data_IF_051558361448
#
_entry.id   IF_051558361448
#
_cell.length_a   1.000
_cell.length_b   1.000
_cell.length_c   1.000
_cell.angle_alpha   90.00
_cell.angle_beta   90.00
_cell.angle_gamma   90.00
#
_symmetry.space_group_name_H-M   'P 1'
#
loop_
_entity.id
_entity.type
_entity.pdbx_description
1 polymer ?
#
# COMPACT_ATOMS: atom_id res chain seq x y z
N UNK A 1 12.08 -20.87 -17.50
CA UNK A 1 11.21 -20.44 -16.84
C UNK A 1 9.89 -21.00 -17.74
N UNK A 2 8.87 -21.66 -17.28
CA UNK A 2 7.94 -22.30 -17.86
C UNK A 2 7.04 -21.35 -18.91
N UNK A 3 7.19 -22.04 -19.96
CA UNK A 3 6.46 -21.37 -21.04
C UNK A 3 4.61 -20.61 -20.81
N UNK A 4 4.54 -20.25 -19.26
CA UNK A 4 3.14 -20.15 -18.85
C UNK A 4 3.02 -18.91 -18.14
N UNK A 5 4.63 -18.19 -17.88
CA UNK A 5 4.57 -16.99 -17.35
C UNK A 5 4.77 -15.92 -18.22
N UNK A 6 4.95 -15.97 -19.80
CA UNK A 6 4.91 -15.03 -21.12
C UNK A 6 3.25 -14.33 -21.10
N UNK A 7 2.54 -14.85 -20.79
CA UNK A 7 1.00 -14.48 -20.98
C UNK A 7 -0.01 -14.29 -19.90
N UNK A 8 0.79 -14.18 -19.07
CA UNK A 8 -0.18 -13.97 -17.70
C UNK A 8 0.47 -12.34 -16.94
N UNK A 9 -0.64 -11.61 -16.93
CA UNK A 9 -0.26 -10.10 -16.66
C UNK A 9 -0.31 -10.16 -15.03
N UNK A 10 0.40 -9.81 -13.89
CA UNK A 10 0.37 -9.80 -12.57
C UNK A 10 0.43 -8.43 -12.10
N UNK A 11 -0.72 -8.03 -10.80
CA UNK A 11 0.11 -6.81 -10.37
C UNK A 11 0.24 -7.77 -8.20
N UNK A 12 1.24 -7.14 -8.25
CA UNK A 12 1.84 -7.72 -6.93
C UNK A 12 1.74 -6.49 -5.90
N UNK A 13 0.84 -6.31 -4.51
CA UNK A 13 0.99 -5.28 -3.91
C UNK A 13 1.22 -5.68 -2.23
N UNK A 14 1.82 -4.97 -1.30
CA UNK A 14 1.77 -5.22 -0.22
C UNK A 14 2.02 -4.10 0.78
N UNK A 15 1.21 -4.11 1.54
CA UNK A 15 1.22 -3.19 2.81
C UNK A 15 1.62 -3.29 4.49
N UNK A 16 2.36 -2.72 4.62
CA UNK A 16 3.33 -2.65 5.58
C UNK A 16 3.63 -1.04 6.25
N UNK A 17 4.26 -1.61 7.83
CA UNK A 17 4.42 0.06 8.44
C UNK A 17 6.25 -0.23 7.93
N UNK A 18 6.97 1.09 7.72
CA UNK A 18 7.92 1.20 6.87
C UNK A 18 8.85 0.90 7.55
N UNK A 19 9.42 0.45 9.05
CA UNK A 19 10.13 0.04 9.70
C UNK A 19 10.23 -1.82 9.08
N UNK A 20 9.50 -2.80 8.59
CA UNK A 20 9.32 -3.78 8.36
C UNK A 20 9.67 -4.05 7.12
N UNK A 21 8.96 -3.26 6.15
CA UNK A 21 8.99 -3.40 4.45
C UNK A 21 10.85 -2.94 3.97
N UNK A 22 11.45 -2.50 4.59
CA UNK A 22 12.86 -1.99 4.20
C UNK A 22 13.69 -2.70 4.70
N UNK A 23 13.48 -4.26 5.81
CA UNK A 23 14.35 -5.06 6.47
C UNK A 23 14.58 -5.59 4.94
N UNK A 24 13.53 -5.77 4.08
CA UNK A 24 14.03 -6.58 3.00
C UNK A 24 13.56 -8.63 3.22
N UNK A 25 13.26 -8.35 4.86
CA UNK A 25 12.67 -10.11 4.95
C UNK A 25 11.48 -9.84 4.15
N UNK A 26 10.44 -9.27 4.47
CA UNK A 26 9.01 -8.90 4.30
C UNK A 26 8.79 -9.38 2.44
N UNK A 27 9.29 -8.99 1.69
CA UNK A 27 9.61 -9.64 -0.06
C UNK A 27 9.66 -11.15 0.42
N UNK A 28 10.57 -11.65 0.28
CA UNK A 28 10.70 -13.07 0.71
C UNK A 28 9.26 -13.51 1.27
N UNK A 29 8.85 -13.13 2.82
CA UNK A 29 7.68 -13.52 3.67
C UNK A 29 6.25 -13.83 2.66
N UNK A 30 5.75 -12.37 2.12
CA UNK A 30 4.74 -12.04 1.68
C UNK A 30 4.77 -12.70 0.54
N UNK A 31 5.89 -12.44 -0.54
CA UNK A 31 5.93 -13.63 -1.57
C UNK A 31 5.51 -14.84 -1.83
N UNK A 32 5.68 -16.22 -0.57
CA UNK A 32 6.00 -17.16 -0.10
C UNK A 32 5.14 -17.66 0.81
N UNK A 33 4.10 -16.73 1.17
CA UNK A 33 2.61 -17.29 1.80
C UNK A 33 3.16 -17.78 3.57
N UNK A 34 4.47 -17.09 3.80
CA UNK A 34 4.68 -17.63 5.33
C UNK A 34 3.74 -16.48 6.40
N UNK A 35 3.33 -17.22 7.28
CA UNK A 35 2.69 -16.57 8.45
C UNK A 35 3.12 -15.34 8.92
N UNK A 36 2.30 -14.00 9.49
CA UNK A 36 2.75 -12.69 9.23
C UNK A 36 3.85 -13.12 10.73
N UNK A 37 4.82 -12.55 9.72
CA UNK A 37 6.03 -12.10 10.94
C UNK A 37 5.75 -11.30 11.72
N UNK A 38 5.88 -11.87 13.05
CA UNK A 38 6.26 -10.74 14.44
C UNK A 38 6.89 -9.84 14.82
N UNK A 39 6.69 -8.86 13.45
CA UNK A 39 8.21 -8.07 13.42
C UNK A 39 7.82 -6.85 14.82
N UNK A 40 7.03 -6.93 15.81
CA UNK A 40 7.39 -5.99 17.29
C UNK A 40 8.64 -6.58 17.56
N UNK A 41 9.17 -7.48 17.04
CA UNK A 41 10.39 -8.11 17.89
C UNK A 41 11.98 -7.46 16.84
N UNK A 42 11.66 -6.89 15.96
CA UNK A 42 13.00 -6.17 15.25
C UNK A 42 12.91 -4.52 15.05
N UNK A 43 12.18 -3.61 15.35
CA UNK A 43 11.68 -3.01 15.86
C UNK A 43 12.83 -2.47 17.09
N UNK A 44 12.54 -3.04 17.62
CA UNK A 44 13.68 -3.31 18.73
C UNK A 44 15.12 -3.57 19.22
N UNK A 45 15.35 -2.36 18.31
CA UNK A 45 16.42 -1.40 19.27
C UNK A 45 17.11 -0.86 18.33
N UNK A 46 16.68 1.26 18.51
CA UNK A 46 16.93 2.00 18.32
C UNK A 46 17.50 2.08 16.99
N UNK A 47 17.69 1.53 15.97
CA UNK A 47 18.09 1.98 14.73
C UNK A 47 17.48 2.66 13.86
N UNK A 48 16.07 2.36 13.27
CA UNK A 48 14.61 3.51 12.58
C UNK A 48 14.48 4.52 13.82
N UNK A 49 14.38 4.27 15.09
CA UNK A 49 13.93 5.16 15.64
C UNK A 49 14.67 6.40 15.69
N UNK A 50 16.37 6.11 15.70
CA UNK A 50 17.35 7.29 15.60
C UNK A 50 17.49 7.90 14.28
N UNK A 51 17.29 7.23 13.43
CA UNK A 51 17.55 7.21 12.01
C UNK A 51 16.27 9.11 12.04
N UNK A 52 15.39 8.28 12.44
CA UNK A 52 14.56 9.05 12.26
C UNK A 52 13.92 10.18 12.92
N UNK A 53 14.42 10.56 13.93
CA UNK A 53 14.64 11.55 14.86
C UNK A 53 13.63 12.00 15.94
N UNK A 54 13.13 10.49 16.36
CA UNK A 54 12.52 10.76 17.98
C UNK A 54 13.02 10.49 18.32
N UNK A 55 12.61 10.65 20.17
CA UNK A 55 13.79 11.11 21.38
C UNK A 55 13.60 9.73 22.17
N UNK A 56 12.46 9.43 22.38
CA UNK A 56 11.94 8.38 22.64
C UNK A 56 11.32 7.41 21.55
N UNK A 57 10.82 6.18 21.84
CA UNK A 57 10.37 5.19 20.91
C UNK A 57 9.15 6.11 20.33
N UNK A 58 9.37 5.61 18.80
CA UNK A 58 7.96 5.47 17.99
C UNK A 58 6.80 4.57 17.88
N UNK A 59 5.53 4.54 17.77
CA UNK A 59 4.63 4.04 18.38
C UNK A 59 4.78 2.97 17.35
N UNK A 60 4.53 1.89 17.43
CA UNK A 60 4.17 0.56 16.82
C UNK A 60 2.93 0.67 15.91
N UNK A 61 3.22 0.26 15.01
CA UNK A 61 1.67 0.45 13.85
C UNK A 61 0.97 -0.99 13.98
N UNK A 62 0.14 -1.36 14.27
CA UNK A 62 -0.93 -2.52 13.61
C UNK A 62 -2.01 -2.37 12.31
N UNK A 63 -1.80 -2.79 11.27
CA UNK A 63 -2.44 -3.01 10.62
C UNK A 63 -3.26 -4.31 10.10
N UNK A 64 -4.87 -4.17 10.06
CA UNK A 64 -6.00 -4.98 9.69
C UNK A 64 -6.55 -4.36 8.12
N UNK A 65 -6.76 -5.75 7.04
CA UNK A 65 -7.48 -5.04 5.69
C UNK A 65 -8.47 -5.93 5.51
N UNK A 66 -9.20 -5.58 4.38
CA UNK A 66 -10.08 -6.21 3.80
C UNK A 66 -9.66 -6.31 2.37
N UNK A 67 -9.10 -7.31 1.53
CA UNK A 67 -8.97 -7.05 -0.06
C UNK A 67 -10.42 -7.66 -0.55
N UNK A 68 -11.01 -6.82 -1.50
CA UNK A 68 -12.48 -7.72 -2.37
C UNK A 68 -11.66 -7.77 -3.78
N UNK A 69 -11.69 -8.46 -4.51
CA UNK A 69 -11.49 -8.75 -5.84
C UNK A 69 -12.23 -9.21 -6.76
N UNK A 70 -12.91 -8.23 -7.96
CA UNK A 70 -13.89 -8.95 -8.45
C UNK A 70 -15.51 -8.51 -8.00
N UNK A 71 -15.14 -7.95 -7.00
CA UNK A 71 -16.59 -8.36 -5.80
C UNK A 71 -16.80 -8.97 -5.14
N UNK A 72 -15.70 -9.86 -4.85
CA UNK A 72 -15.14 -11.06 -4.09
C UNK A 72 -14.21 -10.54 -3.02
N UNK A 73 -14.43 -11.43 -1.96
CA UNK A 73 -13.63 -11.23 -0.62
C UNK A 73 -12.42 -12.13 -0.53
N UNK A 74 -11.29 -11.64 -1.18
CA UNK A 74 -10.28 -12.43 -1.02
C UNK A 74 -9.20 -12.96 0.26
N UNK A 75 -9.58 -11.69 0.76
CA UNK A 75 -8.81 -11.42 2.46
C UNK A 75 -9.61 -10.68 3.40
N UNK A 76 -9.86 -11.01 4.60
CA UNK A 76 -10.37 -10.19 5.55
C UNK A 76 -9.67 -10.56 7.19
N UNK A 77 -8.76 -9.58 7.81
CA UNK A 77 -7.70 -9.87 8.99
C UNK A 77 -8.60 -9.41 10.05
N UNK A 78 -9.60 -9.40 9.76
CA UNK A 78 -10.57 -9.34 11.39
C UNK A 78 -11.06 -7.59 11.12
N UNK A 79 -10.92 -7.08 10.02
CA UNK A 79 -11.19 -5.47 9.81
C UNK A 79 -11.69 -4.81 10.95
N UNK A 80 -13.33 -5.77 10.49
CA UNK A 80 -14.73 -5.75 11.04
C UNK A 80 -15.14 -6.22 12.42
N UNK A 81 -14.18 -7.42 12.62
CA UNK A 81 -14.79 -7.96 14.04
C UNK A 81 -13.75 -8.38 14.59
N UNK A 82 -12.44 -7.78 15.05
CA UNK A 82 -11.49 -7.77 15.87
C UNK A 82 -11.23 -6.45 16.25
N UNK A 83 -11.54 -5.61 17.35
CA UNK A 83 -11.37 -4.52 18.01
C UNK A 83 -10.13 -4.74 19.23
N UNK A 84 -9.60 -5.72 19.51
CA UNK A 84 -8.64 -6.24 20.57
C UNK A 84 -7.34 -6.66 20.48
N UNK A 85 -6.45 -6.63 19.06
CA UNK A 85 -5.39 -7.40 18.52
C UNK A 85 -4.38 -7.14 17.72
N UNK A 86 -3.51 -7.12 18.09
CA UNK A 86 -2.59 -6.76 17.12
C UNK A 86 -2.47 -7.90 15.47
N UNK A 87 -3.17 -7.23 14.53
CA UNK A 87 -2.89 -7.66 13.61
C UNK A 87 -1.97 -7.03 12.50
N UNK A 88 -0.76 -7.93 11.92
CA UNK A 88 0.45 -8.00 11.75
C UNK A 88 1.12 -6.75 10.75
N UNK A 89 2.39 -6.49 11.25
CA UNK A 89 2.99 -5.21 10.71
C UNK A 89 3.08 -5.41 9.11
N UNK A 90 2.59 -6.49 8.65
CA UNK A 90 3.36 -6.23 6.77
C UNK A 90 2.09 -7.91 6.09
N UNK A 91 1.40 -7.23 5.43
CA UNK A 91 0.17 -7.89 4.68
C UNK A 91 0.77 -8.34 2.89
N UNK A 92 0.61 -8.84 2.36
CA UNK A 92 0.31 -9.13 0.91
C UNK A 92 -1.25 -8.88 0.70
N UNK A 93 -1.22 -8.21 -0.55
CA UNK A 93 -2.54 -7.76 -0.96
C UNK A 93 -2.25 -7.64 -2.45
N UNK A 94 -3.25 -7.88 -3.47
CA UNK A 94 -3.60 -8.18 -4.48
C UNK A 94 -2.53 -8.89 -5.04
N UNK A 95 -2.63 -10.27 -5.51
CA UNK A 95 -1.31 -11.13 -6.04
C UNK A 95 -2.24 -11.74 -6.69
N UNK A 96 -2.72 -10.77 -8.20
CA UNK A 96 -3.77 -11.52 -8.99
C UNK A 96 -2.63 -11.14 -10.56
N UNK A 97 -3.00 -12.90 -11.31
CA UNK A 97 -2.80 -12.73 -12.39
C UNK A 97 -4.26 -12.32 -13.13
N UNK A 98 -3.89 -10.80 -13.68
CA UNK A 98 -5.17 -9.81 -14.21
C UNK A 98 -5.33 -9.73 -15.35
N UNK A 99 -6.56 -9.12 -16.11
CA UNK A 99 -6.84 -8.95 -17.72
C UNK A 99 -7.56 -7.80 -17.62
N UNK A 100 -7.49 -7.25 -18.75
CA UNK A 100 -8.55 -5.99 -18.67
C UNK A 100 -10.17 -6.14 -18.31
N UNK A 101 -10.35 -5.12 -17.66
CA UNK A 101 -12.08 -5.34 -17.16
C UNK A 101 -11.82 -5.59 -15.80
N UNK A 102 -10.51 -6.54 -14.94
CA UNK A 102 -10.34 -6.47 -13.41
C UNK A 102 -10.42 -4.92 -12.65
N UNK A 103 -10.88 -5.74 -11.28
CA UNK A 103 -11.01 -4.47 -10.41
C UNK A 103 -10.95 -5.21 -9.08
N UNK A 104 -10.44 -4.39 -8.33
CA UNK A 104 -10.14 -4.82 -6.68
C UNK A 104 -10.07 -3.45 -5.86
N UNK A 105 -10.12 -3.45 -4.59
CA UNK A 105 -10.16 -2.71 -3.61
C UNK A 105 -9.77 -3.01 -2.07
N UNK A 106 -9.16 -2.69 -1.78
CA UNK A 106 -8.06 -2.42 0.31
C UNK A 106 -8.60 -1.80 1.01
N UNK A 107 -9.24 -2.01 1.96
CA UNK A 107 -9.66 -1.33 3.30
C UNK A 107 -8.51 -1.38 4.11
N UNK A 108 -7.93 -0.58 4.70
CA UNK A 108 -6.94 -0.99 5.88
C UNK A 108 -7.66 -0.08 7.16
N UNK A 109 -7.26 -0.35 8.47
CA UNK A 109 -7.09 -0.29 9.56
C UNK A 109 -5.99 0.24 10.02
N UNK A 110 -5.47 1.26 10.41
CA UNK A 110 -3.80 1.63 11.05
C UNK A 110 -4.10 2.31 12.12
N UNK A 111 -3.28 1.50 13.38
CA UNK A 111 -3.70 1.37 14.95
C UNK A 111 -2.42 1.87 15.56
N UNK A 112 -2.15 3.42 16.10
CA UNK A 112 -0.79 3.36 16.76
C UNK A 112 -0.63 3.02 17.87
N UNK A 113 0.25 1.56 18.13
CA UNK A 113 -0.35 0.84 19.53
C UNK A 113 1.04 1.66 20.46
N UNK A 114 1.08 2.22 21.76
CA UNK A 114 1.81 2.00 23.12
C UNK A 114 3.09 0.96 22.80
N UNK A 115 3.93 1.05 23.20
CA UNK A 115 5.04 0.29 23.56
C UNK A 115 5.38 -0.04 25.55
N UNK A 116 5.84 -0.35 25.73
CA UNK A 116 6.34 -0.91 26.94
C UNK A 116 7.43 0.28 27.20
N UNK A 117 7.71 0.90 26.33
CA UNK A 117 8.76 1.92 27.10
C UNK A 117 7.56 3.53 26.32
N UNK A 118 8.20 4.65 27.40
CA UNK A 118 7.54 5.70 26.45
C UNK A 118 7.49 5.74 25.18
N UNK A 119 6.11 6.40 24.92
CA UNK A 119 6.28 6.33 23.03
C UNK A 119 5.87 7.72 23.02
N UNK A 120 6.12 7.81 21.69
CA UNK A 120 5.67 9.56 21.24
C UNK A 120 4.59 9.53 20.69
N UNK A 121 4.26 10.75 20.46
CA UNK A 121 3.18 10.94 19.33
C UNK A 121 3.75 11.20 17.94
N UNK A 122 3.39 11.03 16.86
CA UNK A 122 4.05 10.79 16.07
C UNK A 122 3.09 11.25 14.37
N UNK A 123 3.32 12.16 13.64
CA UNK A 123 2.99 12.44 12.00
C UNK A 123 3.24 11.19 11.15
N UNK A 124 1.98 10.63 11.17
CA UNK A 124 1.72 9.37 9.88
C UNK A 124 1.61 9.76 8.46
N UNK A 125 2.30 9.30 7.53
CA UNK A 125 2.34 9.53 6.02
C UNK A 125 2.30 7.87 5.68
N UNK A 126 1.15 8.49 4.65
CA UNK A 126 1.04 7.55 3.66
C UNK A 126 2.00 7.52 3.01
N UNK A 127 2.57 6.18 1.89
CA UNK A 127 3.30 6.72 1.18
C UNK A 127 3.09 5.27 0.12
N UNK A 128 3.11 5.80 -1.65
CA UNK A 128 3.24 4.52 -2.67
C UNK A 128 4.25 4.47 -3.29
N UNK A 129 4.82 3.27 -3.64
CA UNK A 129 6.34 2.92 -4.00
C UNK A 129 6.11 1.51 -5.14
N UNK A 130 6.31 2.41 -6.17
CA UNK A 130 6.27 1.09 -7.40
C UNK A 130 7.67 0.98 -7.52
N UNK A 131 7.87 -0.71 -7.48
CA UNK A 131 9.48 -1.04 -7.16
C UNK A 131 9.30 -1.76 -8.72
N UNK A 132 9.02 -2.54 -9.57
CA UNK A 132 8.87 -3.29 -10.38
C UNK A 132 7.94 -2.75 -11.69
N UNK A 133 8.34 -2.77 -12.39
CA UNK A 133 7.35 -2.79 -13.90
C UNK A 133 7.63 -3.79 -15.42
N UNK A 134 7.85 -4.76 -14.82
CA UNK A 134 8.89 -5.56 -15.78
C UNK A 134 7.83 -6.07 -17.18
N UNK A 135 8.55 -5.97 -18.32
CA UNK A 135 7.70 -6.51 -19.30
C UNK A 135 7.40 -7.84 -19.69
N UNK A 136 8.57 -8.41 -19.16
CA UNK A 136 8.61 -10.06 -19.49
C UNK A 136 8.92 -10.47 -20.75
N UNK A 137 8.71 -9.40 -21.58
CA UNK A 137 8.87 -10.03 -23.12
C UNK A 137 8.02 -10.16 -23.63
N UNK A 138 7.73 -8.97 -24.91
CA UNK A 138 6.79 -8.45 -25.78
C UNK A 138 6.36 -10.25 -26.64
N UNK A 139 5.16 -10.56 -26.28
CA UNK A 139 4.38 -11.65 -27.29
C UNK A 139 3.86 -11.41 -28.83
N UNK A 140 3.31 -12.14 -29.83
CA UNK A 140 2.54 -11.68 -30.75
C UNK A 140 1.39 -10.44 -30.76
N UNK A 141 0.79 -11.27 -29.57
CA UNK A 141 -0.40 -10.37 -29.70
C UNK A 141 0.06 -8.32 -29.12
N UNK A 142 0.90 -8.67 -28.23
CA UNK A 142 1.64 -7.69 -27.83
C UNK A 142 2.10 -6.65 -28.85
N UNK A 143 3.00 -7.03 -29.86
CA UNK A 143 3.44 -6.43 -31.01
C UNK A 143 2.40 -5.95 -31.43
N UNK A 144 1.65 -7.03 -31.73
CA UNK A 144 0.18 -6.49 -32.23
C UNK A 144 -0.65 -5.31 -32.10
N UNK A 145 -0.62 -5.14 -30.72
CA UNK A 145 -1.05 -4.38 -30.13
C UNK A 145 -0.35 -3.29 -30.19
N UNK A 146 0.87 -2.65 -30.61
CA UNK A 146 1.63 -2.09 -30.88
C UNK A 146 2.85 -1.62 -29.64
N UNK A 147 3.18 -2.84 -29.06
CA UNK A 147 3.75 -2.73 -28.03
C UNK A 147 5.05 -2.70 -28.47
N UNK A 148 6.52 -2.09 -27.70
CA UNK A 148 8.03 -1.67 -27.55
C UNK A 148 8.38 -2.99 -27.48
N UNK A 149 9.16 -3.71 -28.62
CA UNK A 149 9.54 -5.08 -28.12
C UNK A 149 11.47 -4.73 -27.59
N UNK A 150 11.64 -3.56 -27.77
CA UNK A 150 13.26 -3.22 -27.31
C UNK A 150 13.05 -2.87 -25.84
N UNK A 151 11.34 -2.79 -24.98
CA UNK A 151 11.26 -1.97 -23.51
C UNK A 151 11.96 -2.87 -22.99
N UNK A 152 12.53 -2.90 -21.70
CA UNK A 152 11.95 -3.57 -20.28
C UNK A 152 11.33 -3.23 -19.20
N UNK A 153 10.50 -2.01 -19.60
CA UNK A 153 9.51 -1.77 -18.67
C UNK A 153 8.20 -2.27 -19.80
N UNK A 154 6.56 -2.86 -18.54
CA UNK A 154 5.72 -2.52 -19.37
C UNK A 154 4.82 -1.86 -19.15
N UNK A 155 4.10 -1.56 -19.77
CA UNK A 155 2.78 -0.53 -19.53
C UNK A 155 1.84 -1.10 -18.71
N UNK A 156 1.47 -1.98 -17.81
CA UNK A 156 0.64 -2.67 -16.72
C UNK A 156 0.20 -1.17 -15.61
N UNK A 157 1.63 -0.61 -15.82
CA UNK A 157 1.31 0.24 -14.55
C UNK A 157 0.92 1.86 -14.56
N UNK A 158 1.21 2.32 -16.17
CA UNK A 158 0.42 3.18 -16.92
C UNK A 158 -0.98 2.89 -17.25
N UNK A 159 -0.95 1.83 -17.11
CA UNK A 159 -2.86 1.46 -17.53
C UNK A 159 -3.57 1.14 -16.11
N UNK A 160 -3.05 0.86 -15.58
CA UNK A 160 -3.89 0.39 -14.03
C UNK A 160 -3.80 1.58 -13.25
N UNK A 161 -5.37 1.69 -13.21
CA UNK A 161 -6.08 3.18 -12.32
C UNK A 161 -6.09 2.65 -11.01
N UNK A 162 -5.56 3.77 -10.44
CA UNK A 162 -5.52 3.76 -8.74
C UNK A 162 -6.17 5.01 -8.03
N UNK A 163 -7.06 4.45 -7.18
CA UNK A 163 -7.70 5.88 -6.39
C UNK A 163 -7.42 5.45 -4.80
N UNK A 164 -6.94 6.54 -4.46
CA UNK A 164 -6.75 6.16 -2.77
C UNK A 164 -7.20 7.52 -2.10
N UNK A 165 -7.74 6.84 -0.92
CA UNK A 165 -8.62 8.45 -0.10
C UNK A 165 -8.56 7.52 1.52
N UNK A 166 -8.48 8.76 2.96
CA UNK A 166 -8.62 8.39 3.67
C UNK A 166 -10.25 8.14 4.13
N UNK A 167 -11.14 7.27 4.53
CA UNK A 167 -12.04 6.77 4.85
C UNK A 167 -13.00 7.13 6.01
N UNK A 168 -13.24 8.37 6.62
CA UNK A 168 -13.07 8.62 7.63
C UNK A 168 -14.77 8.48 8.28
N UNK A 169 -15.62 8.50 6.91
CA UNK A 169 -17.31 8.26 6.99
C UNK A 169 -17.74 9.13 7.62
N UNK A 170 -19.26 9.22 7.10
CA UNK A 170 -20.01 10.61 8.29
C UNK A 170 -20.51 9.93 9.56
N UNK A 171 -19.57 9.36 9.98
CA UNK A 171 -19.99 8.87 11.58
C UNK A 171 -19.10 7.78 11.78
N UNK A 172 -17.41 7.91 12.46
CA UNK A 172 -16.21 7.74 12.35
C UNK A 172 -16.55 6.00 11.12
N UNK A 173 -15.28 5.95 10.80
CA UNK A 173 -15.01 4.71 9.61
C UNK A 173 -15.16 3.78 10.97
N UNK A 174 -16.27 2.91 10.49
CA UNK A 174 -16.86 1.78 11.13
C UNK A 174 -16.21 0.56 10.61
N UNK A 175 -14.93 0.72 9.51
CA UNK A 175 -14.07 -0.69 9.33
C UNK A 175 -14.96 -0.97 8.12
N UNK A 176 -16.25 -0.88 8.01
CA UNK A 176 -17.28 -1.31 6.81
C UNK A 176 -16.82 -0.76 5.81
N UNK A 177 -16.35 -1.47 4.62
CA UNK A 177 -16.61 -1.23 2.95
C UNK A 177 -17.81 -0.78 2.65
N UNK A 178 -17.66 0.52 2.46
CA UNK A 178 -18.62 1.26 0.86
C UNK A 178 -17.85 1.61 -0.01
N UNK A 179 -18.33 1.13 -1.43
CA UNK A 179 -17.81 0.59 -2.59
C UNK A 179 -17.39 1.35 -3.05
N UNK A 180 -17.44 2.55 -2.41
CA UNK A 180 -16.93 4.10 -2.97
C UNK A 180 -16.84 4.91 -2.03
N UNK A 181 -15.79 6.11 -2.21
CA UNK A 181 -15.97 7.17 -1.60
C UNK A 181 -17.22 7.97 -1.36
N UNK A 182 -17.79 7.98 -0.15
CA UNK A 182 -18.75 8.46 0.33
C UNK A 182 -18.73 10.23 0.05
N UNK A 183 -19.77 11.28 -0.02
CA UNK A 183 -19.66 12.57 0.08
C UNK A 183 -19.36 12.95 1.45
N UNK A 184 -18.11 13.41 1.23
CA UNK A 184 -17.25 13.38 2.79
C UNK A 184 -15.43 12.99 2.47
N UNK A 185 -15.38 12.00 2.00
CA UNK A 185 -13.83 10.85 1.71
C UNK A 185 -13.31 12.11 1.39
N UNK A 186 -11.79 12.33 1.99
CA UNK A 186 -10.86 12.84 1.65
C UNK A 186 -9.71 11.89 0.75
N UNK A 187 -10.45 12.14 -0.71
CA UNK A 187 -8.88 11.72 -1.56
C UNK A 187 -7.89 12.51 -1.41
N UNK A 188 -6.83 11.14 -1.53
CA UNK A 188 -5.59 11.34 -1.17
C UNK A 188 -4.77 11.72 -2.80
N UNK A 189 -4.87 10.66 -3.96
CA UNK A 189 -4.29 10.73 -4.97
C UNK A 189 -5.05 9.81 -5.91
N UNK A 190 -5.06 9.99 -7.54
CA UNK A 190 -5.67 9.56 -8.41
C UNK A 190 -5.28 9.51 -9.42
N UNK A 191 -5.28 8.52 -10.50
CA UNK A 191 -4.46 8.01 -11.32
C UNK A 191 -4.33 7.24 -11.84
N UNK A 192 -2.98 6.90 -13.00
CA UNK A 192 -2.17 5.68 -13.27
C UNK A 192 -1.05 5.08 -11.80
N UNK A 193 -1.41 3.74 -11.65
CA UNK A 193 -0.20 3.36 -11.10
C UNK A 193 1.09 3.73 -10.96
N UNK A 194 1.64 4.26 -12.13
CA UNK A 194 2.50 5.03 -12.50
C UNK A 194 3.02 6.60 -11.62
N UNK A 195 1.72 6.95 -12.18
CA UNK A 195 1.41 8.46 -11.67
C UNK A 195 1.27 8.60 -10.04
N UNK A 196 0.28 7.44 -9.81
CA UNK A 196 0.30 7.71 -8.28
C UNK A 196 1.80 7.42 -7.40
N UNK A 197 2.30 6.65 -7.65
CA UNK A 197 3.68 6.31 -7.36
C UNK A 197 4.86 7.81 -7.45
N UNK A 198 4.15 8.65 -8.07
CA UNK A 198 5.53 10.25 -8.36
C UNK A 198 5.37 10.58 -6.99
N UNK A 199 6.58 11.58 -6.87
CA UNK A 199 6.71 12.33 -5.73
C UNK A 199 5.86 13.35 -5.31
N UNK A 200 5.08 13.61 -4.39
CA UNK A 200 4.13 14.53 -3.75
C UNK A 200 4.16 16.19 -4.93
N UNK A 201 5.36 16.35 -5.30
CA UNK A 201 5.19 17.89 -6.19
C UNK A 201 4.87 17.74 -7.54
N UNK A 202 4.79 16.35 -7.95
CA UNK A 202 4.76 15.73 -8.94
C UNK A 202 2.69 15.19 -8.80
N UNK A 203 2.06 15.78 -7.58
CA UNK A 203 1.10 15.31 -7.75
C UNK A 203 0.70 13.65 -7.25
N UNK A 204 1.49 13.12 -7.03
CA UNK A 204 1.51 11.57 -6.44
C UNK A 204 1.56 11.24 -5.15
N UNK A 205 1.71 10.19 -4.46
CA UNK A 205 1.92 10.00 -2.97
C UNK A 205 3.42 9.30 -2.96
N UNK A 206 4.32 9.06 -3.72
CA UNK A 206 5.68 8.39 -3.99
C UNK A 206 6.24 8.89 -2.23
N UNK A 207 7.60 8.15 -2.21
CA UNK A 207 8.29 8.35 -0.84
C UNK A 207 9.13 7.43 -0.84
N UNK A 208 10.23 7.48 0.34
CA UNK A 208 10.84 6.62 0.50
C UNK A 208 11.21 6.78 2.34
N UNK A 209 10.06 6.15 3.06
CA UNK A 209 10.59 5.79 4.48
C UNK A 209 11.81 6.21 5.09
N UNK A 210 13.05 4.88 4.50
CA UNK A 210 14.07 4.97 4.71
C UNK A 210 14.85 6.36 4.31
N UNK A 211 14.22 7.30 4.23
CA UNK A 211 15.37 8.66 4.12
C UNK A 211 14.28 9.52 4.47
N UNK A 212 13.05 9.47 4.98
CA UNK A 212 11.97 10.16 5.44
C UNK A 212 11.32 11.56 4.39
N UNK A 213 11.40 10.64 3.39
CA UNK A 213 11.03 12.01 2.24
C UNK A 213 9.91 11.61 1.23
N UNK A 214 8.63 12.53 1.19
CA UNK A 214 7.70 11.90 0.23
C UNK A 214 6.21 11.52 0.78
N UNK A 215 5.52 11.15 0.09
CA UNK A 215 3.87 10.71 1.17
C UNK A 215 3.08 11.87 1.20
N UNK A 216 1.82 11.57 1.58
CA UNK A 216 0.89 12.26 1.93
C UNK A 216 0.64 11.84 3.20
N UNK A 217 0.67 13.53 3.89
CA UNK A 217 0.42 13.49 5.59
C UNK A 217 -0.77 13.48 5.82
N UNK A 218 -1.38 12.22 6.74
CA UNK A 218 -2.49 12.00 7.66
C UNK A 218 -2.62 13.04 8.03
N UNK A 219 -3.79 13.82 8.39
CA UNK A 219 -4.89 14.48 9.87
C UNK A 219 -5.78 13.99 9.18
N UNK A 220 -6.48 13.86 11.12
CA UNK A 220 -7.22 13.82 11.67
C UNK A 220 -8.14 14.78 12.47
N UNK A 221 -9.03 15.40 11.79
CA UNK A 221 -10.06 16.25 12.78
C UNK A 221 -9.08 17.71 12.71
N UNK A 222 -8.22 17.54 11.91
CA UNK A 222 -7.17 18.61 11.67
C UNK A 222 -5.59 18.21 12.05
N UNK A 223 -5.55 17.32 12.72
CA UNK A 223 -4.75 17.41 13.71
C UNK A 223 -3.74 16.67 13.23
N UNK A 224 -2.39 16.57 12.74
CA UNK A 224 -1.09 16.30 12.38
C UNK A 224 -0.55 15.30 12.91
N UNK A 225 -0.29 15.30 14.70
CA UNK A 225 0.44 14.77 15.10
C UNK A 225 -0.48 13.64 16.66
N UNK A 226 -0.47 12.52 15.82
CA UNK A 226 -1.31 11.46 16.37
C UNK A 226 -0.88 10.89 17.75
N UNK A 227 -1.75 10.70 18.19
CA UNK A 227 -1.17 9.57 20.07
C UNK A 227 -1.25 8.24 19.78
N UNK A 228 -0.48 7.60 20.94
CA UNK A 228 -1.01 5.97 20.18
C UNK A 228 -2.53 5.67 21.07
N UNK A 229 -3.40 4.86 20.06
CA UNK A 229 -4.75 4.76 20.35
C UNK A 229 -5.62 5.37 19.32
N UNK A 230 -5.32 6.48 18.47
CA UNK A 230 -5.51 6.85 17.25
C UNK A 230 -5.63 5.95 16.39
N UNK A 231 -6.79 5.95 15.32
CA UNK A 231 -6.80 4.62 14.17
C UNK A 231 -7.32 5.93 13.30
N UNK A 232 -6.67 4.98 12.14
CA UNK A 232 -6.78 5.74 10.65
C UNK A 232 -7.13 4.98 9.54
N UNK A 233 -8.42 4.87 9.00
CA UNK A 233 -8.78 3.85 8.04
C UNK A 233 -8.36 4.76 6.71
N UNK A 234 -7.71 4.03 5.32
CA UNK A 234 -7.20 3.85 4.37
C UNK A 234 -7.59 3.11 3.41
N UNK A 235 -8.41 3.55 2.02
CA UNK A 235 -8.97 2.36 1.14
C UNK A 235 -8.01 3.28 0.00
N UNK A 236 -8.09 2.07 -0.67
CA UNK A 236 -7.37 2.20 -2.56
C UNK A 236 -8.39 1.12 -3.05
N UNK A 237 -8.19 1.68 -4.53
CA UNK A 237 -9.26 0.90 -5.18
C UNK A 237 -8.01 0.75 -6.62
N UNK A 238 -7.95 -0.30 -7.27
CA UNK A 238 -7.28 -0.40 -8.42
C UNK A 238 -8.08 -0.98 -9.29
N UNK A 239 -8.04 -0.67 -10.87
CA UNK A 239 -8.93 -1.14 -11.84
C UNK A 239 -8.00 -1.20 -13.26
N UNK A 240 -8.25 -2.04 -13.81
CA UNK A 240 -7.40 -2.18 -15.48
C UNK A 240 -8.87 -2.10 -16.02
N UNK A 241 -8.65 -0.74 -17.06
CA UNK A 241 -9.99 -0.40 -18.06
C UNK A 241 -10.15 -1.43 -19.38
N UNK A 242 -10.94 -2.24 -19.82
CA UNK A 242 -11.13 -3.44 -20.56
C UNK A 242 -10.69 -2.56 -22.28
N UNK A 243 -10.45 -1.12 -22.27
CA UNK A 243 -10.24 -0.80 -23.44
C UNK A 243 -8.58 -0.75 -23.78
N UNK A 244 -7.66 -1.01 -22.50
CA UNK A 244 -6.06 -1.38 -22.65
C UNK A 244 -6.20 -2.38 -23.49
N UNK A 245 -6.73 -3.77 -23.59
CA UNK A 245 -6.19 -4.78 -24.42
C UNK A 245 -5.01 -5.65 -24.33
N UNK A 246 -4.44 -5.93 -24.87
CA UNK A 246 -3.11 -6.67 -25.56
C UNK A 246 -2.04 -6.39 -25.16
N UNK A 247 -2.10 -4.46 -25.03
CA UNK A 247 -0.78 -4.03 -25.21
C UNK A 247 -0.26 -4.54 -23.47
N UNK A 248 -0.85 -5.00 -22.34
CA UNK A 248 -0.05 -5.25 -21.16
C UNK A 248 -0.05 -6.75 -21.02
N UNK A 249 0.17 -7.81 -22.00
CA UNK A 249 -0.41 -8.95 -22.13
C UNK A 249 1.35 -9.75 -21.30
N UNK A 250 2.08 -9.43 -20.00
CA UNK A 250 2.73 -10.11 -20.25
C UNK A 250 3.67 -9.62 -18.93
N UNK A 251 3.34 -8.10 -18.56
CA UNK A 251 3.83 -7.68 -17.88
C UNK A 251 3.67 -7.86 -16.16
N UNK A 252 4.41 -7.21 -15.72
CA UNK A 252 3.96 -7.21 -14.01
C UNK A 252 4.48 -5.78 -13.68
N UNK A 253 3.48 -5.59 -12.34
CA UNK A 253 3.52 -4.60 -11.53
C UNK A 253 3.97 -4.89 -10.30
N UNK A 254 4.70 -4.23 -9.40
CA UNK A 254 4.64 -4.36 -7.95
C UNK A 254 5.06 -3.25 -7.26
N UNK A 255 4.17 -3.21 -6.44
CA UNK A 255 3.77 -1.79 -5.67
C UNK A 255 4.04 -2.18 -4.12
N UNK A 256 3.89 -0.95 -3.08
CA UNK A 256 3.84 -1.17 -1.53
C UNK A 256 2.83 0.32 -1.65
N UNK A 257 2.37 -0.12 -0.38
CA UNK A 257 1.65 0.88 0.74
C UNK A 257 2.33 1.34 1.83
N UNK A 258 2.58 1.97 2.06
CA UNK A 258 3.70 2.10 3.07
C UNK A 258 3.33 3.24 4.24
N UNK A 259 2.99 2.83 5.82
CA UNK A 259 2.67 3.55 6.81
C UNK A 259 4.21 3.96 7.68
N UNK A 260 4.21 5.33 7.39
CA UNK A 260 5.70 5.75 7.98
C UNK A 260 5.14 6.68 8.92
N UNK A 261 5.95 6.20 10.39
CA UNK A 261 5.21 7.47 11.35
C UNK A 261 6.37 8.52 11.49
N UNK A 262 6.81 9.35 11.44
CA UNK A 262 7.63 10.47 11.65
C UNK A 262 7.44 11.57 12.89
N UNK A 263 8.69 12.00 13.43
CA UNK A 263 8.19 12.98 14.50
C UNK A 263 7.34 13.74 14.93
N UNK A 264 6.81 14.30 15.62
CA UNK A 264 5.81 15.85 15.29
C UNK A 264 6.64 16.91 15.68
N UNK A 265 6.42 17.65 14.88
CA UNK A 265 7.73 18.85 14.96
C UNK A 265 7.71 19.20 16.64
N UNK A 266 8.88 19.99 17.06
CA UNK A 266 8.82 20.42 17.96
C UNK A 266 8.31 21.54 18.15
N UNK A 267 7.18 21.70 19.55
CA UNK A 267 6.35 22.70 19.58
C UNK A 267 7.34 24.06 20.20
#
# INVERSE_FOLDING_TARGET
>A
MPLNSLTRRRILAAVGSAGALYLGVDRAGATLGLDPIDMNQRTVNGTYAQTNGFTDAPPRIALSWREIVNGQVQEDTGLTTDTEGETGDVGLIVDEAVVPGDSGSVTMRVELLERDTPTENAQLYLLFRLSDTSENGVNEPEFDAGDDPSSSEGELDDETEISVWIDEGILTGNGELEPLPIIGDETVAEGSLRQVSRDPAAGGIGGNAAENTGGYQITIDGDTCLSPGDEVYVSFQWRIPESVGNIIQGDSATFQVVFDPRPCPEG
#
